data_IF_909247734528
#
_entry.id   IF_909247734528
#
_cell.length_a   1.000
_cell.length_b   1.000
_cell.length_c   1.000
_cell.angle_alpha   90.00
_cell.angle_beta   90.00
_cell.angle_gamma   90.00
#
_symmetry.space_group_name_H-M   'P 1'
#
loop_
_entity.id
_entity.type
_entity.pdbx_description
1 polymer ?
#
# COMPACT_ATOMS: atom_id res chain seq x y z
N UNK A 1 0.11 -7.19 -8.08
CA UNK A 1 1.18 -7.16 -7.15
C UNK A 1 1.11 -5.36 -7.32
N UNK A 2 0.44 -4.99 -5.94
CA UNK A 2 1.14 -3.13 -5.84
C UNK A 2 2.70 -3.61 -5.36
N UNK A 3 3.83 -3.18 -6.17
CA UNK A 3 5.41 -3.45 -5.78
C UNK A 3 6.57 -3.18 -7.29
N UNK A 4 5.92 -2.72 -8.12
CA UNK A 4 6.76 -1.98 -8.97
C UNK A 4 7.61 -0.88 -8.67
N UNK A 5 8.18 -0.54 -9.31
CA UNK A 5 9.38 0.22 -9.32
C UNK A 5 9.16 1.78 -8.47
N UNK A 6 9.63 2.34 -7.24
CA UNK A 6 8.91 3.32 -6.88
C UNK A 6 9.76 5.01 -6.64
N UNK A 7 11.27 4.55 -7.79
CA UNK A 7 11.91 5.52 -8.62
C UNK A 7 11.99 5.67 -9.57
N UNK A 8 12.44 7.03 -10.39
CA UNK A 8 12.42 6.67 -12.07
C UNK A 8 13.80 6.04 -12.55
N UNK A 9 14.63 5.92 -11.60
CA UNK A 9 15.61 5.11 -11.97
C UNK A 9 15.08 3.84 -12.24
N UNK A 10 14.78 3.48 -11.04
CA UNK A 10 14.39 2.06 -11.04
C UNK A 10 13.08 1.26 -12.65
N UNK A 11 12.40 2.14 -12.46
CA UNK A 11 11.57 2.35 -13.62
C UNK A 11 11.80 2.19 -14.80
N UNK A 12 12.51 3.35 -15.13
CA UNK A 12 13.72 3.02 -16.69
C UNK A 12 14.20 1.50 -16.44
N UNK A 13 15.45 1.33 -15.48
CA UNK A 13 15.88 0.18 -15.88
C UNK A 13 14.73 -0.79 -16.06
N UNK A 14 13.78 -1.35 -15.35
CA UNK A 14 12.90 -2.17 -15.60
C UNK A 14 12.79 -2.36 -16.95
N UNK A 15 12.06 -1.32 -17.51
CA UNK A 15 11.93 -0.93 -18.82
C UNK A 15 12.99 -1.67 -19.39
N UNK A 16 14.37 -1.27 -19.14
CA UNK A 16 15.31 -1.46 -20.15
C UNK A 16 15.91 -2.82 -20.28
N UNK A 17 15.78 -3.63 -19.21
CA UNK A 17 15.79 -5.06 -19.15
C UNK A 17 14.48 -5.54 -19.53
N UNK A 18 13.41 -5.48 -20.10
CA UNK A 18 12.57 -6.42 -20.86
C UNK A 18 13.04 -6.94 -22.10
N UNK A 19 12.53 -7.91 -22.51
CA UNK A 19 12.80 -8.62 -23.19
C UNK A 19 12.25 -7.58 -25.13
N UNK A 20 13.28 -7.58 -26.26
CA UNK A 20 12.76 -6.48 -26.75
C UNK A 20 11.27 -6.81 -27.63
N UNK A 21 10.72 -7.42 -27.69
CA UNK A 21 9.51 -8.09 -27.35
C UNK A 21 8.12 -7.64 -26.51
N UNK A 22 8.99 -7.09 -25.52
CA UNK A 22 7.92 -6.11 -24.11
C UNK A 22 8.38 -4.77 -24.54
N UNK A 23 9.18 -4.67 -25.43
CA UNK A 23 9.46 -2.66 -25.42
C UNK A 23 8.79 -2.15 -26.44
N UNK A 24 8.47 -2.99 -27.41
CA UNK A 24 7.87 -1.85 -28.44
C UNK A 24 6.85 -2.58 -28.95
N UNK A 25 5.84 -3.61 -28.23
CA UNK A 25 4.53 -4.31 -28.52
C UNK A 25 3.56 -3.29 -27.71
N UNK A 26 2.84 -3.39 -28.76
CA UNK A 26 1.38 -2.97 -28.02
C UNK A 26 0.62 -4.59 -27.72
N UNK A 27 1.48 -5.89 -27.77
CA UNK A 27 0.40 -6.66 -27.26
C UNK A 27 1.74 -7.71 -26.31
N UNK A 28 1.53 -7.52 -25.45
CA UNK A 28 2.16 -8.12 -23.91
C UNK A 28 1.78 -7.05 -22.77
N UNK A 29 0.96 -5.96 -22.99
CA UNK A 29 0.20 -5.33 -21.49
C UNK A 29 -1.04 -5.32 -21.53
N UNK A 30 -1.84 -5.54 -22.34
CA UNK A 30 -2.79 -6.16 -22.19
C UNK A 30 -3.15 -7.12 -21.44
N UNK A 31 -2.29 -7.81 -20.48
CA UNK A 31 -2.49 -8.78 -19.69
C UNK A 31 -3.42 -8.41 -18.02
N UNK A 32 -4.66 -8.36 -18.59
CA UNK A 32 -5.44 -7.90 -16.87
C UNK A 32 -5.41 -9.10 -16.33
N UNK A 33 -4.67 -8.58 -15.38
CA UNK A 33 -3.97 -9.13 -13.75
C UNK A 33 -5.38 -9.70 -12.48
N UNK A 34 -6.58 -8.73 -12.79
CA UNK A 34 -7.80 -9.01 -12.04
C UNK A 34 -7.39 -10.69 -11.87
N UNK A 35 -7.98 -11.22 -12.40
CA UNK A 35 -8.23 -12.32 -12.34
C UNK A 35 -7.06 -13.19 -11.54
N UNK A 36 -6.07 -13.18 -11.43
CA UNK A 36 -4.81 -13.89 -10.90
C UNK A 36 -5.33 -13.21 -8.67
N UNK A 37 -5.57 -11.25 -9.05
CA UNK A 37 -6.15 -10.82 -7.83
C UNK A 37 -7.24 -11.36 -7.68
N UNK A 38 -8.15 -11.72 -8.08
CA UNK A 38 -9.32 -12.10 -7.25
C UNK A 38 -9.33 -13.11 -6.59
N UNK A 39 -8.61 -14.04 -7.41
CA UNK A 39 -8.20 -15.37 -6.35
C UNK A 39 -7.36 -14.88 -5.16
N UNK A 40 -6.61 -14.22 -5.45
CA UNK A 40 -6.26 -13.61 -3.85
C UNK A 40 -7.41 -12.75 -2.92
N UNK A 41 -8.45 -12.14 -3.47
CA UNK A 41 -9.34 -11.89 -2.84
C UNK A 41 -10.22 -12.29 -2.05
N UNK A 42 -10.52 -13.41 -3.23
CA UNK A 42 -11.48 -14.60 -2.57
C UNK A 42 -10.53 -15.49 -1.82
N UNK A 43 -9.07 -15.58 -1.58
CA UNK A 43 -8.65 -16.39 -0.32
C UNK A 43 -8.42 -15.65 0.86
N UNK A 44 -8.55 -14.00 0.33
CA UNK A 44 -8.97 -13.06 1.61
C UNK A 44 -10.28 -13.29 2.22
N UNK A 45 -11.39 -12.96 1.77
CA UNK A 45 -12.94 -13.23 1.81
C UNK A 45 -12.97 -14.83 2.43
N UNK A 46 -12.91 -15.84 2.18
CA UNK A 46 -12.72 -17.29 2.30
C UNK A 46 -12.28 -17.33 3.75
N UNK A 47 -10.83 -16.06 3.94
CA UNK A 47 -9.86 -16.85 5.28
C UNK A 47 -10.46 -16.20 6.09
N UNK A 48 -11.04 -15.02 5.92
CA UNK A 48 -11.81 -14.02 6.91
C UNK A 48 -12.91 -15.00 7.14
N UNK A 49 -13.85 -15.14 6.41
CA UNK A 49 -14.96 -15.33 6.89
C UNK A 49 -15.25 -17.02 7.49
N UNK A 50 -13.72 -17.89 7.35
CA UNK A 50 -13.88 -19.42 7.95
C UNK A 50 -13.60 -18.81 9.42
N UNK A 51 -12.70 -18.01 10.01
CA UNK A 51 -12.51 -17.47 11.27
C UNK A 51 -13.57 -16.94 12.17
N UNK A 52 -14.65 -16.72 10.81
CA UNK A 52 -16.21 -15.90 11.44
C UNK A 52 -17.10 -17.50 11.99
N UNK A 53 -16.55 -18.48 11.20
CA UNK A 53 -17.21 -19.53 11.42
C UNK A 53 -19.00 -19.75 10.31
N UNK A 54 -18.38 -19.08 9.31
CA UNK A 54 -19.74 -18.81 8.12
C UNK A 54 -20.68 -19.82 7.87
N UNK A 55 -21.65 -19.79 7.50
CA UNK A 55 -21.98 -20.63 6.70
C UNK A 55 -21.45 -21.04 5.31
N UNK A 56 -21.93 -22.34 4.61
CA UNK A 56 -21.80 -22.52 3.15
C UNK A 56 -22.78 -21.61 2.66
N UNK A 57 -23.65 -20.33 3.10
CA UNK A 57 -24.28 -19.88 1.83
C UNK A 57 -23.81 -18.39 1.96
N UNK A 58 -23.15 -17.74 2.70
CA UNK A 58 -21.75 -16.56 2.71
C UNK A 58 -20.92 -17.18 1.47
N UNK A 59 -20.31 -18.43 1.90
CA UNK A 59 -19.53 -18.70 0.75
C UNK A 59 -19.63 -18.49 -0.67
N UNK A 60 -21.19 -18.71 -0.33
CA UNK A 60 -21.50 -19.38 -2.13
C UNK A 60 -22.03 -18.08 -2.54
N UNK A 61 -22.49 -17.14 -1.39
CA UNK A 61 -22.70 -15.60 -1.67
C UNK A 61 -21.25 -14.98 -2.08
N UNK A 62 -20.22 -14.95 -1.45
CA UNK A 62 -18.54 -14.77 -2.00
C UNK A 62 -18.80 -14.83 -3.58
N UNK A 63 -18.28 -16.18 -3.68
CA UNK A 63 -18.38 -16.48 -4.33
C UNK A 63 -18.85 -15.69 -6.02
N UNK A 64 -19.94 -16.34 -5.88
CA UNK A 64 -21.21 -15.63 -6.83
C UNK A 64 -21.07 -14.20 -7.18
N UNK A 65 -20.80 -13.15 -6.08
CA UNK A 65 -20.71 -12.03 -6.66
C UNK A 65 -19.31 -11.58 -7.04
N UNK A 66 -18.24 -12.12 -6.43
CA UNK A 66 -16.89 -12.41 -7.44
C UNK A 66 -16.67 -12.47 -8.43
N UNK A 67 -17.52 -13.46 -9.05
CA UNK A 67 -17.67 -14.30 -10.63
C UNK A 67 -18.22 -13.25 -11.49
N UNK A 68 -19.07 -12.41 -10.83
CA UNK A 68 -20.22 -11.48 -11.75
C UNK A 68 -19.58 -10.41 -11.91
N UNK A 69 -18.62 -9.92 -10.61
CA UNK A 69 -17.78 -8.43 -10.79
C UNK A 69 -17.00 -8.88 -11.74
N UNK A 70 -16.18 -10.37 -11.82
CA UNK A 70 -15.25 -10.45 -12.65
C UNK A 70 -15.69 -10.70 -14.12
N UNK A 71 -16.95 -11.11 -14.74
CA UNK A 71 -17.63 -11.52 -15.68
C UNK A 71 -18.47 -9.82 -16.46
N UNK A 72 -18.74 -9.15 -15.37
CA UNK A 72 -18.94 -7.64 -16.00
C UNK A 72 -17.57 -6.74 -16.68
N UNK A 73 -16.50 -7.03 -15.82
CA UNK A 73 -14.99 -6.43 -15.88
C UNK A 73 -14.77 -6.76 -17.18
N UNK A 74 -14.61 -8.08 -17.47
CA UNK A 74 -13.78 -8.54 -18.31
C UNK A 74 -15.11 -8.08 -19.71
N UNK A 75 -16.56 -8.47 -19.57
CA UNK A 75 -16.86 -8.06 -20.92
C UNK A 75 -17.09 -6.46 -21.14
N UNK A 76 -16.60 -5.70 -19.89
CA UNK A 76 -15.96 -4.40 -20.36
C UNK A 76 -15.20 -4.51 -21.37
N UNK A 77 -13.95 -5.11 -20.68
CA UNK A 77 -13.06 -4.93 -21.95
C UNK A 77 -13.40 -5.36 -23.22
N UNK A 78 -14.21 -6.45 -23.56
CA UNK A 78 -14.45 -6.68 -24.80
C UNK A 78 -15.20 -5.73 -25.72
N UNK A 79 -16.09 -4.91 -24.66
CA UNK A 79 -16.58 -3.67 -25.12
C UNK A 79 -15.76 -2.25 -25.28
N UNK A 80 -14.17 -2.72 -25.15
CA UNK A 80 -13.28 -1.56 -25.51
C UNK A 80 -13.42 -0.97 -24.02
N UNK A 81 -13.54 -0.95 -23.21
CA UNK A 81 -13.69 -0.26 -21.52
C UNK A 81 -12.14 -0.58 -21.46
N UNK A 82 -11.25 0.57 -21.10
CA UNK A 82 -9.90 0.67 -20.32
C UNK A 82 -10.26 0.30 -18.84
N UNK A 83 -8.83 -0.20 -17.71
CA UNK A 83 -9.17 -0.08 -16.42
C UNK A 83 -9.16 1.52 -15.63
N UNK A 84 -9.75 1.54 -14.59
CA UNK A 84 -10.26 2.70 -13.99
C UNK A 84 -9.95 2.99 -12.56
N UNK A 85 -8.92 2.28 -11.78
CA UNK A 85 -8.37 2.66 -10.72
C UNK A 85 -8.44 3.39 -10.07
N UNK A 86 -9.50 5.05 -10.29
CA UNK A 86 -9.97 5.61 -9.72
C UNK A 86 -11.27 5.69 -9.13
N UNK A 87 -11.73 4.41 -9.93
CA UNK A 87 -13.24 4.51 -9.53
C UNK A 87 -13.87 3.23 -8.02
N UNK A 88 -13.10 3.23 -6.99
CA UNK A 88 -13.08 2.81 -6.15
C UNK A 88 -13.44 3.65 -4.87
N UNK A 89 -12.87 5.04 -4.91
CA UNK A 89 -12.79 6.24 -4.64
C UNK A 89 -14.19 6.80 -4.54
N UNK A 90 -15.23 5.87 -5.27
CA UNK A 90 -16.66 6.49 -5.32
C UNK A 90 -17.39 7.23 -3.61
N UNK A 91 -17.74 5.89 -2.89
CA UNK A 91 -18.20 6.04 -1.67
C UNK A 91 -17.18 6.17 -0.53
N UNK A 92 -17.89 6.32 0.72
CA UNK A 92 -17.62 6.30 1.63
C UNK A 92 -17.26 4.43 2.33
N UNK A 93 -16.61 4.59 3.74
CA UNK A 93 -16.76 3.09 3.65
C UNK A 93 -18.57 2.39 4.36
N UNK A 94 -18.88 4.16 4.80
CA UNK A 94 -20.34 2.94 5.30
C UNK A 94 -21.34 3.39 4.03
N UNK A 95 -21.44 4.00 3.12
CA UNK A 95 -22.43 4.33 2.09
C UNK A 95 -21.95 3.19 1.11
N UNK A 96 -20.11 2.48 1.14
CA UNK A 96 -20.33 1.17 0.69
C UNK A 96 -20.67 0.09 1.03
N UNK A 97 -21.27 0.05 2.25
CA UNK A 97 -22.09 -0.77 2.97
C UNK A 97 -23.38 -0.91 3.26
N UNK A 98 -23.27 -0.39 2.52
CA UNK A 98 -24.97 0.46 2.21
C UNK A 98 -25.78 0.01 1.02
N UNK A 99 -26.66 -1.59 1.35
CA UNK A 99 -27.16 -2.24 0.05
C UNK A 99 -28.11 -1.24 -0.59
N UNK A 100 -28.77 -0.66 -0.66
CA UNK A 100 -29.69 0.63 -1.00
C UNK A 100 -28.79 1.44 -1.82
N UNK A 101 -28.01 2.01 -1.79
CA UNK A 101 -27.00 2.46 -2.44
C UNK A 101 -26.28 1.55 -3.89
N UNK A 102 -25.56 1.08 -3.26
CA UNK A 102 -24.80 0.17 -4.29
C UNK A 102 -25.91 -0.75 -5.00
N UNK A 103 -27.01 -1.17 -4.93
CA UNK A 103 -27.66 -2.13 -5.72
C UNK A 103 -27.98 -0.70 -7.25
N UNK A 104 -27.56 0.54 -7.09
CA UNK A 104 -28.02 1.38 -7.93
C UNK A 104 -26.70 1.48 -8.93
N UNK A 105 -25.55 1.71 -8.07
CA UNK A 105 -24.19 2.15 -9.08
C UNK A 105 -23.11 0.74 -8.55
N UNK A 106 -23.43 -0.17 -8.03
CA UNK A 106 -22.60 -1.23 -7.80
C UNK A 106 -21.12 -0.65 -6.21
N UNK A 107 -19.88 -1.21 -6.15
CA UNK A 107 -19.10 -0.61 -5.25
C UNK A 107 -18.57 0.23 -5.49
N UNK A 108 -18.25 1.22 -6.85
CA UNK A 108 -17.69 2.10 -7.10
C UNK A 108 -17.81 2.96 -8.66
N UNK A 109 -17.35 3.56 -8.95
CA UNK A 109 -17.87 4.32 -10.28
C UNK A 109 -18.05 3.29 -11.63
N UNK A 110 -17.16 2.38 -11.33
CA UNK A 110 -16.75 1.60 -12.20
C UNK A 110 -16.08 0.12 -12.26
N UNK A 111 -17.14 -1.13 -13.06
CA UNK A 111 -16.37 -2.19 -12.66
C UNK A 111 -14.81 -2.45 -12.98
N UNK A 112 -14.39 -1.72 -14.00
CA UNK A 112 -12.97 -1.47 -14.49
C UNK A 112 -11.81 -1.50 -13.55
N UNK A 113 -12.24 -1.17 -12.02
CA UNK A 113 -10.91 -1.01 -11.51
C UNK A 113 -10.85 -2.43 -10.84
N UNK A 114 -9.39 -2.77 -10.00
CA UNK A 114 -9.27 -3.56 -9.33
C UNK A 114 -10.07 -4.36 -8.09
N UNK A 115 -11.07 -4.02 -7.67
CA UNK A 115 -11.99 -3.81 -6.77
C UNK A 115 -11.39 -5.25 -5.67
N UNK A 116 -10.76 -4.79 -4.40
CA UNK A 116 -10.85 -5.86 -3.43
C UNK A 116 -12.10 -6.28 -2.93
N UNK A 117 -12.25 -7.58 -2.42
CA UNK A 117 -13.48 -8.24 -1.86
C UNK A 117 -13.74 -6.72 -0.33
N UNK A 118 -14.75 -6.75 -0.45
CA UNK A 118 -15.63 -5.34 0.63
C UNK A 118 -16.19 -6.27 1.63
N UNK A 119 -14.62 -6.79 2.48
CA UNK A 119 -15.16 -6.97 3.95
C UNK A 119 -14.91 -6.80 5.16
N UNK A 120 -15.96 -6.15 5.92
CA UNK A 120 -15.48 -5.14 6.99
C UNK A 120 -15.22 -6.01 8.62
N UNK A 121 -14.65 -5.11 9.33
CA UNK A 121 -14.43 -5.55 11.04
C UNK A 121 -16.10 -5.66 11.64
N UNK A 122 -15.77 -6.58 12.60
CA UNK A 122 -16.74 -7.07 13.34
C UNK A 122 -17.89 -6.36 13.93
N UNK A 123 -17.58 -5.03 13.54
CA UNK A 123 -18.25 -3.98 14.56
C UNK A 123 -19.07 -2.93 13.33
N UNK A 124 -18.28 -3.21 12.03
CA UNK A 124 -18.95 -2.25 11.37
C UNK A 124 -20.19 -3.03 10.34
N UNK A 125 -20.86 -2.16 9.91
CA UNK A 125 -21.68 -2.57 8.97
C UNK A 125 -21.30 -3.68 8.06
N UNK A 126 -21.51 -4.71 7.11
CA UNK A 126 -21.03 -5.57 6.16
C UNK A 126 -22.14 -5.51 5.25
N UNK A 127 -21.66 -4.83 4.20
CA UNK A 127 -22.71 -5.07 3.06
C UNK A 127 -22.20 -5.96 1.87
N UNK A 128 -22.42 -5.90 0.41
CA UNK A 128 -22.22 -6.66 -0.43
C UNK A 128 -20.46 -7.04 -0.72
N UNK A 129 -20.30 -8.60 -0.90
CA UNK A 129 -18.54 -8.36 -0.94
C UNK A 129 -18.32 -7.87 -2.57
N UNK A 130 -18.95 -7.77 -3.61
CA UNK A 130 -18.13 -7.81 -4.65
C UNK A 130 -19.58 -6.30 -5.46
N UNK A 131 -19.21 -5.78 -6.24
CA UNK A 131 -20.30 -4.72 -7.01
C UNK A 131 -20.96 -6.04 -7.76
N UNK A 132 -22.12 -5.58 -7.93
CA UNK A 132 -23.73 -6.44 -8.13
C UNK A 132 -24.44 -5.74 -9.53
N UNK A 133 -23.73 -5.28 -9.80
CA UNK A 133 -24.22 -3.97 -11.13
C UNK A 133 -22.90 -3.23 -11.05
N UNK A 134 -22.79 -2.46 -12.41
CA UNK A 134 -22.03 -1.84 -13.54
C UNK A 134 -22.21 0.15 -12.91
N UNK A 135 -21.46 0.67 -12.79
CA UNK A 135 -21.06 2.00 -12.07
C UNK A 135 -21.45 3.27 -13.14
N UNK A 136 -21.73 4.82 -12.86
CA UNK A 136 -22.18 5.65 -13.84
C UNK A 136 -20.84 5.63 -14.87
N UNK A 137 -19.70 5.67 -14.32
CA UNK A 137 -18.94 5.62 -15.54
C UNK A 137 -18.78 4.60 -16.71
N UNK A 138 -18.66 3.41 -16.35
CA UNK A 138 -19.35 2.22 -16.99
C UNK A 138 -20.30 3.36 -18.46
N UNK A 139 -21.08 3.34 -17.52
CA UNK A 139 -22.47 3.74 -18.44
C UNK A 139 -22.41 4.98 -19.17
N UNK A 140 -21.01 5.78 -18.65
CA UNK A 140 -21.14 7.30 -19.32
C UNK A 140 -19.69 6.85 -20.77
N UNK A 141 -18.93 5.78 -20.45
CA UNK A 141 -17.89 5.65 -21.66
C UNK A 141 -18.89 4.61 -22.44
N UNK A 142 -19.60 4.14 -22.24
CA UNK A 142 -20.92 3.16 -23.11
C UNK A 142 -21.59 4.41 -23.88
N UNK A 143 -21.93 5.07 -23.55
CA UNK A 143 -22.53 6.14 -23.72
C UNK A 143 -21.41 6.96 -25.27
N UNK A 144 -20.37 7.18 -24.66
CA UNK A 144 -19.69 7.85 -25.47
C UNK A 144 -19.21 7.21 -26.51
N UNK A 145 -18.81 6.09 -26.23
CA UNK A 145 -18.72 4.84 -27.79
C UNK A 145 -19.39 4.43 -28.62
N UNK A 146 -20.54 4.36 -27.86
CA UNK A 146 -22.00 3.71 -28.67
C UNK A 146 -23.23 3.86 -28.92
N UNK A 147 -23.40 5.37 -28.25
CA UNK A 147 -24.70 6.18 -28.23
C UNK A 147 -24.40 6.00 -29.97
N UNK A 148 -26.12 6.01 -30.90
CA UNK A 148 -25.57 6.28 -32.22
C UNK A 148 -26.01 7.96 -32.32
N UNK A 149 -25.10 8.61 -32.97
CA UNK A 149 -25.48 10.30 -33.17
C UNK A 149 -25.66 10.28 -34.75
N UNK A 150 -26.32 10.92 -35.00
CA UNK A 150 -26.53 11.61 -36.48
C UNK A 150 -26.02 12.65 -36.93
N UNK A 151 -24.67 11.90 -37.87
CA UNK A 151 -23.76 13.05 -38.49
C UNK A 151 -23.63 12.19 -40.12
N UNK A 152 -23.24 13.14 -40.89
CA UNK A 152 -23.17 12.64 -42.14
C UNK A 152 -21.58 11.93 -42.32
N UNK A 153 -20.75 12.21 -41.60
CA UNK A 153 -19.56 12.09 -41.78
C UNK A 153 -18.85 11.49 -40.30
N UNK A 154 -17.87 10.85 -39.56
CA UNK A 154 -17.39 10.86 -38.42
C UNK A 154 -17.35 12.15 -37.90
N UNK A 155 -16.42 12.94 -38.44
CA UNK A 155 -16.05 14.59 -37.83
C UNK A 155 -17.21 15.00 -37.90
N UNK A 156 -18.79 14.89 -38.07
CA UNK A 156 -19.58 15.52 -37.87
C UNK A 156 -20.27 15.36 -36.47
N UNK A 157 -19.65 14.09 -35.90
CA UNK A 157 -19.87 13.62 -34.85
C UNK A 157 -19.30 14.19 -33.38
N UNK A 158 -17.97 14.65 -33.84
CA UNK A 158 -17.36 15.50 -33.22
C UNK A 158 -17.93 16.04 -31.66
N UNK A 159 -18.93 17.51 -32.08
CA UNK A 159 -19.33 18.18 -31.11
C UNK A 159 -20.30 17.26 -30.20
N UNK A 160 -20.97 16.24 -30.47
CA UNK A 160 -21.97 15.44 -29.57
C UNK A 160 -20.73 14.56 -28.67
N UNK A 161 -19.87 14.22 -29.08
CA UNK A 161 -19.03 13.18 -28.31
C UNK A 161 -18.34 14.44 -27.48
N UNK A 162 -17.81 15.76 -27.95
CA UNK A 162 -17.45 16.86 -27.09
C UNK A 162 -18.36 16.95 -26.35
N UNK A 163 -19.58 16.89 -26.38
CA UNK A 163 -21.11 17.27 -25.00
C UNK A 163 -20.59 16.10 -23.79
N UNK A 164 -20.42 14.70 -24.56
CA UNK A 164 -20.37 13.56 -23.60
C UNK A 164 -19.49 13.51 -22.94
N UNK A 165 -17.82 13.73 -23.34
CA UNK A 165 -17.04 14.00 -22.84
C UNK A 165 -16.68 15.29 -21.66
N UNK A 166 -17.59 16.72 -22.16
CA UNK A 166 -17.11 17.59 -21.33
C UNK A 166 -18.10 17.26 -20.09
N UNK A 167 -18.48 15.90 -19.60
CA UNK A 167 -19.32 16.04 -18.38
C UNK A 167 -18.02 15.54 -17.51
N UNK A 168 -16.60 15.18 -17.88
CA UNK A 168 -15.41 14.59 -16.90
C UNK A 168 -14.92 15.44 -15.63
N UNK A 169 -15.45 16.29 -15.69
CA UNK A 169 -15.67 17.11 -14.32
C UNK A 169 -16.77 16.92 -12.97
N UNK A 170 -17.33 15.89 -13.33
CA UNK A 170 -18.17 15.05 -12.62
C UNK A 170 -17.57 14.17 -12.05
N UNK A 171 -17.46 14.22 -10.35
CA UNK A 171 -16.95 12.56 -9.48
C UNK A 171 -17.01 11.50 -10.30
N UNK A 172 -17.85 11.41 -10.54
CA UNK A 172 -18.63 10.33 -10.99
C UNK A 172 -18.08 9.52 -11.75
N UNK A 173 -17.57 10.77 -12.99
CA UNK A 173 -16.99 9.87 -14.12
C UNK A 173 -15.35 10.29 -14.12
N UNK A 174 -14.73 10.39 -12.49
CA UNK A 174 -13.30 10.58 -12.43
C UNK A 174 -12.55 9.07 -12.92
N UNK A 175 -11.33 9.16 -13.76
CA UNK A 175 -10.68 8.37 -14.33
C UNK A 175 -9.25 8.27 -14.09
N UNK A 176 -8.67 6.96 -13.58
CA UNK A 176 -7.35 6.64 -13.67
C UNK A 176 -6.90 5.76 -14.43
N UNK A 177 -6.44 5.52 -15.65
CA UNK A 177 -6.18 4.44 -16.41
C UNK A 177 -4.88 3.80 -15.77
N UNK A 178 -4.24 2.46 -16.84
CA UNK A 178 -2.70 1.68 -15.86
C UNK A 178 -2.11 3.08 -16.40
N UNK A 179 -1.62 4.10 -16.78
CA UNK A 179 -0.42 4.52 -17.01
C UNK A 179 -0.41 5.90 -15.32
N UNK A 180 -1.36 5.54 -14.89
CA UNK A 180 -1.75 6.10 -13.13
C UNK A 180 -1.69 5.68 -12.43
N UNK A 181 -1.67 4.02 -12.23
CA UNK A 181 -1.70 2.98 -11.50
C UNK A 181 -0.33 2.14 -10.85
N UNK A 182 0.42 3.32 -11.41
CA UNK A 182 1.86 2.49 -11.41
C UNK A 182 2.57 2.77 -9.36
N UNK A 183 3.65 2.18 -9.06
CA UNK A 183 4.30 2.50 -7.98
C UNK A 183 4.91 3.92 -8.10
N UNK A 184 5.46 4.66 -9.32
CA UNK A 184 6.02 5.54 -9.26
C UNK A 184 5.00 6.90 -9.34
N UNK A 185 3.33 6.48 -9.72
CA UNK A 185 2.66 7.45 -9.92
C UNK A 185 2.40 8.43 -8.63
N UNK A 186 1.89 9.62 -8.50
CA UNK A 186 1.43 10.17 -7.21
C UNK A 186 0.34 10.57 -6.64
N UNK A 187 -1.06 9.70 -7.39
CA UNK A 187 -2.18 9.49 -6.95
C UNK A 187 -2.29 8.62 -5.90
N UNK A 188 -2.74 8.74 -4.41
CA UNK A 188 -3.17 8.11 -3.69
C UNK A 188 -4.61 7.11 -4.08
N UNK A 189 -5.43 7.73 -4.57
CA UNK A 189 -6.94 7.40 -4.92
C UNK A 189 -6.54 6.56 -6.69
N UNK A 190 -5.27 6.30 -6.69
CA UNK A 190 -5.51 5.43 -8.34
C UNK A 190 -4.42 4.45 -8.26
N UNK A 191 -5.14 3.25 -7.21
CA UNK A 191 -4.63 1.96 -6.48
C UNK A 191 -4.81 0.83 -7.19
N UNK A 192 -4.60 0.05 -6.63
CA UNK A 192 -5.25 -1.16 -7.25
C UNK A 192 -5.82 -2.39 -5.96
N UNK A 193 -6.66 -2.58 -5.50
CA UNK A 193 -7.19 -3.33 -4.28
C UNK A 193 -7.58 -2.39 -3.19
N UNK A 194 -7.87 -0.91 -3.04
CA UNK A 194 -7.95 0.07 -2.33
C UNK A 194 -9.30 0.16 -2.42
N UNK A 195 -10.30 0.75 -1.61
CA UNK A 195 -11.99 0.77 -1.51
C UNK A 195 -12.09 2.03 -0.31
N UNK A 196 -13.09 2.26 -1.46
CA UNK A 196 -13.18 3.67 -0.43
C UNK A 196 -12.81 4.88 -1.25
N UNK A 197 -13.41 6.20 -0.36
CA UNK A 197 -12.94 7.53 -0.72
C UNK A 197 -11.77 8.37 0.02
N UNK A 198 -11.44 7.08 1.05
CA UNK A 198 -10.32 7.81 1.97
C UNK A 198 -10.02 6.06 2.80
N UNK A 199 -8.81 5.87 1.76
CA UNK A 199 -7.94 5.04 1.62
C UNK A 199 -7.40 4.59 3.20
N UNK A 200 -6.88 5.70 3.59
CA UNK A 200 -6.42 5.54 5.03
C UNK A 200 -7.43 4.80 6.02
N UNK A 201 -8.66 5.86 5.85
CA UNK A 201 -9.91 4.66 6.89
C UNK A 201 -9.60 3.35 6.27
N UNK A 202 -10.16 3.18 5.15
CA UNK A 202 -9.99 1.51 4.63
C UNK A 202 -8.91 1.10 5.61
N UNK A 203 -7.28 1.49 5.51
CA UNK A 203 -6.53 0.46 5.90
C UNK A 203 -6.55 0.79 7.43
N UNK A 204 -7.18 1.67 8.00
CA UNK A 204 -7.71 1.08 9.47
C UNK A 204 -8.21 -0.18 9.59
N UNK A 205 -9.67 -0.25 8.84
CA UNK A 205 -10.42 -1.06 8.74
C UNK A 205 -10.12 -2.12 8.33
N UNK A 206 -9.08 -2.77 7.78
CA UNK A 206 -8.45 -3.60 7.07
C UNK A 206 -7.20 -4.19 7.98
N UNK A 207 -6.78 -3.49 8.67
CA UNK A 207 -5.80 -3.75 10.01
C UNK A 207 -6.70 -4.13 10.92
N UNK A 208 -7.85 -3.80 11.33
CA UNK A 208 -8.42 -4.06 12.38
C UNK A 208 -8.70 -5.44 12.31
N UNK A 209 -9.42 -5.78 10.58
CA UNK A 209 -9.92 -6.85 10.30
C UNK A 209 -8.82 -8.29 10.16
N UNK A 210 -7.91 -7.89 10.32
CA UNK A 210 -6.50 -9.01 10.15
C UNK A 210 -6.27 -8.98 11.61
N UNK A 211 -6.37 -8.24 12.35
CA UNK A 211 -5.92 -8.20 13.99
C UNK A 211 -7.10 -9.11 14.48
N UNK A 212 -8.70 -9.10 14.07
CA UNK A 212 -9.23 -10.11 14.58
C UNK A 212 -9.44 -11.15 14.17
N UNK A 213 -8.67 -11.53 12.61
CA UNK A 213 -9.33 -12.75 11.97
C UNK A 213 -7.95 -13.36 12.39
N UNK A 214 -6.48 -13.05 12.56
CA UNK A 214 -5.18 -14.26 12.86
C UNK A 214 -5.23 -15.23 13.79
N UNK A 215 -6.31 -14.81 15.12
CA UNK A 215 -6.23 -16.07 15.93
C UNK A 215 -7.31 -16.96 15.94
N UNK A 216 -7.41 -16.67 14.90
CA UNK A 216 -8.64 -18.04 14.75
C UNK A 216 -7.98 -19.13 12.99
N UNK A 217 -6.97 -18.10 13.40
CA UNK A 217 -6.20 -19.33 11.47
C UNK A 217 -6.23 -21.06 12.04
N UNK A 218 -5.79 -21.22 12.93
CA UNK A 218 -5.35 -22.19 13.19
C UNK A 218 -6.37 -23.61 13.09
N UNK A 219 -7.06 -22.75 14.50
CA UNK A 219 -8.46 -23.90 14.76
C UNK A 219 -9.76 -23.44 14.15
N UNK A 220 -9.77 -22.66 13.58
CA UNK A 220 -11.13 -22.29 12.33
C UNK A 220 -10.76 -23.29 11.23
N UNK A 221 -9.38 -23.09 10.85
CA UNK A 221 -8.80 -23.49 9.21
C UNK A 221 -8.11 -25.18 9.22
N UNK A 222 -7.86 -25.34 10.81
CA UNK A 222 -7.31 -26.99 10.51
C UNK A 222 -8.26 -27.62 11.62
N UNK A 223 -8.89 -28.98 11.00
CA UNK A 223 -10.06 -29.99 11.75
C UNK A 223 -9.18 -30.95 11.41
N UNK A 224 -9.13 -31.95 13.19
CA UNK A 224 -8.73 -33.54 12.96
C UNK A 224 -8.90 -33.89 11.76
N UNK A 225 -7.41 -34.20 11.73
CA UNK A 225 -7.28 -35.14 10.58
C UNK A 225 -6.69 -34.70 9.52
N UNK A 226 -6.32 -33.37 9.43
CA UNK A 226 -6.14 -31.97 8.48
C UNK A 226 -4.27 -31.91 8.46
N UNK A 227 -4.06 -31.28 7.69
CA UNK A 227 -2.63 -30.63 7.82
C UNK A 227 -2.52 -28.74 7.71
N UNK A 228 -1.73 -28.84 8.22
CA UNK A 228 -1.40 -27.09 8.73
C UNK A 228 -1.22 -26.60 7.85
N UNK A 229 -1.05 -26.79 6.53
CA UNK A 229 -0.98 -25.55 5.27
C UNK A 229 -1.97 -24.68 4.72
N UNK A 230 -3.51 -25.22 5.02
CA UNK A 230 -4.23 -24.21 5.01
C UNK A 230 -3.91 -23.14 6.35
N UNK A 231 -3.55 -23.34 7.30
CA UNK A 231 -3.28 -22.40 8.46
C UNK A 231 -2.08 -21.51 7.92
N UNK A 232 -1.14 -21.97 7.52
CA UNK A 232 -0.11 -21.03 6.87
C UNK A 232 -0.23 -19.98 5.35
N UNK A 233 -1.47 -20.90 4.52
CA UNK A 233 -1.83 -20.07 3.81
C UNK A 233 -2.41 -18.68 4.25
N UNK A 234 -3.33 -18.75 4.98
CA UNK A 234 -4.17 -17.77 6.02
C UNK A 234 -3.66 -16.57 6.36
N UNK A 235 -2.76 -17.27 7.41
CA UNK A 235 -1.50 -16.84 7.72
C UNK A 235 -0.82 -15.69 7.06
N UNK A 236 -0.08 -16.11 5.29
CA UNK A 236 0.19 -14.76 4.97
C UNK A 236 -1.17 -14.43 3.87
N UNK A 237 -1.92 -14.88 3.43
CA UNK A 237 -2.70 -13.71 2.75
C UNK A 237 -3.22 -12.63 3.73
N UNK A 238 -3.42 -12.73 5.22
CA UNK A 238 -4.01 -11.67 6.32
C UNK A 238 -3.05 -10.85 6.42
N UNK A 239 -0.88 -11.71 6.67
CA UNK A 239 -0.23 -10.29 6.65
C UNK A 239 0.37 -9.77 5.62
N UNK A 240 -0.10 -10.61 4.44
CA UNK A 240 0.19 -9.85 2.81
C UNK A 240 -1.07 -8.52 2.94
N UNK A 241 -1.94 -9.02 3.58
CA UNK A 241 -3.51 -7.83 3.48
C UNK A 241 -3.09 -6.65 4.13
N UNK A 242 -1.94 -6.74 5.54
CA UNK A 242 -2.07 -5.88 6.32
C UNK A 242 -0.69 -4.88 5.24
N UNK A 243 -0.22 -5.62 4.77
CA UNK A 243 1.07 -4.96 4.19
C UNK A 243 0.85 -4.21 3.26
N UNK A 244 -0.02 -4.71 2.12
CA UNK A 244 -0.74 -4.30 1.02
C UNK A 244 -1.49 -3.49 1.50
N UNK A 245 -2.52 -2.67 2.29
CA UNK A 245 -2.98 -1.50 2.79
C UNK A 245 -2.35 -0.99 3.26
N UNK A 246 -1.47 -0.99 4.35
CA UNK A 246 -0.41 0.07 4.68
C UNK A 246 0.09 0.91 3.67
N UNK A 247 0.84 0.05 2.55
CA UNK A 247 1.71 0.33 1.04
C UNK A 247 0.65 1.47 0.53
N UNK A 248 -0.53 1.00 0.64
CA UNK A 248 -1.71 2.14 0.31
C UNK A 248 -1.96 3.24 0.81
N UNK A 249 -1.40 3.45 2.10
CA UNK A 249 -2.02 4.36 3.36
C UNK A 249 -0.54 5.26 2.82
N UNK A 250 0.70 4.88 3.02
CA UNK A 250 1.99 5.39 2.94
C UNK A 250 1.70 6.41 1.25
N UNK A 251 1.20 5.95 0.58
CA UNK A 251 1.42 7.16 -0.94
C UNK A 251 0.39 8.01 -0.64
N UNK A 252 -0.02 8.32 0.97
CA UNK A 252 -0.67 9.59 0.57
C UNK A 252 0.49 10.78 0.91
N UNK A 253 1.65 10.00 1.57
CA UNK A 253 2.82 11.12 2.21
C UNK A 253 3.60 11.68 0.61
N UNK A 254 3.53 12.35 0.90
CA UNK A 254 4.39 13.20 -0.90
C UNK A 254 3.32 12.61 -2.13
N UNK A 255 2.19 12.73 -1.77
CA UNK A 255 0.93 12.17 -2.70
C UNK A 255 0.71 13.89 -3.80
N UNK A 256 -0.09 13.36 -4.58
CA UNK A 256 -0.99 14.57 -5.20
C UNK A 256 -2.01 13.82 -6.00
N UNK A 257 -3.06 14.56 -5.82
CA UNK A 257 -4.34 14.10 -6.45
C UNK A 257 -4.55 14.47 -8.12
N UNK A 258 -4.65 13.72 -8.82
CA UNK A 258 -4.62 13.78 -10.27
C UNK A 258 -5.94 14.17 -11.12
N UNK A 259 -6.17 15.19 -11.69
CA UNK A 259 -7.27 14.92 -12.72
C UNK A 259 -7.10 15.03 -13.79
N UNK A 260 -7.69 14.09 -14.54
CA UNK A 260 -7.79 14.44 -16.55
C UNK A 260 -9.18 14.98 -16.83
N UNK A 261 -9.79 15.66 -15.80
CA UNK A 261 -10.73 16.66 -16.81
C UNK A 261 -10.13 18.04 -17.48
N UNK A 262 -10.94 18.59 -18.27
CA UNK A 262 -10.66 19.43 -19.47
C UNK A 262 -10.77 20.96 -18.52
N UNK A 263 -10.07 21.72 -19.25
CA UNK A 263 -10.19 23.46 -18.83
C UNK A 263 -11.70 23.35 -19.08
N UNK A 264 -12.85 23.91 -18.84
CA UNK A 264 -14.04 24.35 -18.81
C UNK A 264 -15.04 23.32 -18.68
N UNK A 265 -14.65 21.98 -18.09
CA UNK A 265 -15.86 20.96 -17.76
C UNK A 265 -16.35 21.54 -16.93
N UNK A 266 -17.72 21.43 -16.29
CA UNK A 266 -18.41 22.01 -15.05
C UNK A 266 -18.08 20.67 -14.20
N UNK A 267 -17.40 21.84 -13.15
CA UNK A 267 -17.38 21.03 -11.65
C UNK A 267 -15.70 20.30 -11.80
N UNK A 268 -14.85 20.64 -12.50
CA UNK A 268 -13.34 19.54 -12.50
C UNK A 268 -12.66 20.73 -11.58
N UNK A 269 -11.89 19.69 -10.57
CA UNK A 269 -11.23 20.08 -9.89
C UNK A 269 -9.78 20.31 -11.18
N UNK A 270 -8.60 21.37 -10.19
CA UNK A 270 -7.72 21.43 -10.82
C UNK A 270 -6.68 20.22 -11.28
N UNK A 271 -6.05 19.99 -12.27
CA UNK A 271 -5.36 18.51 -12.46
C UNK A 271 -3.97 18.23 -11.64
N UNK A 272 -3.68 19.01 -10.83
CA UNK A 272 -2.52 18.09 -9.59
C UNK A 272 -3.26 19.23 -8.49
N UNK A 273 -3.44 18.74 -7.36
CA UNK A 273 -3.81 19.32 -6.00
C UNK A 273 -3.14 18.52 -4.77
N UNK A 274 -1.87 19.24 -4.43
CA UNK A 274 -1.53 18.51 -3.11
C UNK A 274 -2.06 18.14 -2.04
N UNK A 275 -2.00 16.94 -1.40
CA UNK A 275 -2.62 16.27 -0.53
C UNK A 275 -2.66 17.25 0.15
N UNK A 276 -3.74 17.42 1.41
CA UNK A 276 -3.64 18.59 2.54
C UNK A 276 -2.87 18.06 3.51
N UNK A 277 -2.16 18.29 4.37
CA UNK A 277 -0.93 17.98 5.33
C UNK A 277 -1.89 17.61 6.58
N UNK A 278 -2.49 17.70 7.05
CA UNK A 278 -3.53 16.75 8.15
C UNK A 278 -3.46 15.39 7.47
N UNK A 279 -3.87 14.82 6.01
CA UNK A 279 -4.00 13.81 5.70
C UNK A 279 -2.91 13.08 5.30
N UNK A 280 -1.74 13.56 5.29
CA UNK A 280 -0.42 13.29 5.38
C UNK A 280 -0.14 12.62 6.39
N UNK A 281 0.25 13.58 7.03
CA UNK A 281 0.02 13.69 9.19
C UNK A 281 -1.00 12.32 9.47
N UNK A 282 -1.67 11.67 9.31
CA UNK A 282 -2.76 11.21 9.27
C UNK A 282 -2.38 9.46 8.72
N UNK A 283 -1.71 9.41 7.58
CA UNK A 283 -1.40 8.26 6.85
C UNK A 283 0.15 8.08 7.34
N UNK A 284 0.59 9.28 8.16
CA UNK A 284 2.18 8.81 8.29
C UNK A 284 1.98 8.02 9.64
N UNK A 285 0.91 8.51 10.54
CA UNK A 285 0.57 8.18 11.89
C UNK A 285 0.24 6.46 11.97
N UNK A 286 -0.56 6.52 11.28
CA UNK A 286 -0.89 5.11 10.67
C UNK A 286 0.19 3.63 10.79
N UNK A 287 0.61 4.44 9.50
CA UNK A 287 1.89 3.77 9.37
C UNK A 287 3.28 3.86 10.33
N UNK A 288 3.29 4.49 11.17
CA UNK A 288 4.01 4.69 12.23
C UNK A 288 3.79 3.82 13.49
N UNK A 289 2.76 3.22 13.50
CA UNK A 289 2.07 2.23 14.47
C UNK A 289 1.84 0.93 14.04
N UNK A 290 1.37 0.83 12.37
CA UNK A 290 0.89 -0.14 12.06
C UNK A 290 1.84 -1.32 11.54
N UNK A 291 2.91 -0.42 11.34
CA UNK A 291 4.02 -1.06 10.37
C UNK A 291 5.57 -0.71 11.03
N UNK A 292 5.78 0.02 11.85
CA UNK A 292 6.85 0.50 12.38
C UNK A 292 6.83 0.23 13.86
N UNK A 293 6.20 0.21 14.62
CA UNK A 293 5.91 -0.47 15.97
C UNK A 293 5.74 -1.95 15.82
N UNK A 294 6.16 -2.54 16.65
CA UNK A 294 6.32 -4.28 16.60
C UNK A 294 4.95 -4.70 17.38
N UNK A 295 3.87 -3.97 17.61
CA UNK A 295 2.52 -4.00 18.25
C UNK A 295 1.53 -4.87 17.69
N UNK A 296 1.59 -4.33 15.91
CA UNK A 296 0.86 -5.22 15.31
C UNK A 296 1.25 -6.65 15.07
N UNK A 297 2.42 -7.28 15.49
CA UNK A 297 2.92 -8.25 14.59
C UNK A 297 3.83 -9.42 16.17
N UNK A 298 2.78 -9.16 17.29
CA UNK A 298 2.14 -9.67 18.28
C UNK A 298 1.97 -10.71 18.78
N UNK A 299 2.22 -11.79 17.33
CA UNK A 299 1.96 -12.92 17.16
C UNK A 299 2.28 -13.92 18.38
N UNK A 300 1.49 -14.96 19.30
CA UNK A 300 2.13 -16.10 20.32
C UNK A 300 2.84 -16.67 19.56
N UNK A 301 4.04 -16.94 20.31
CA UNK A 301 4.94 -17.99 19.32
C UNK A 301 4.69 -19.17 19.30
N UNK A 302 3.44 -19.90 19.85
CA UNK A 302 2.94 -21.45 19.15
C UNK A 302 2.37 -21.55 18.08
N UNK A 303 2.18 -19.93 17.49
CA UNK A 303 1.33 -20.02 16.34
C UNK A 303 2.40 -20.76 15.23
N UNK A 304 3.56 -20.17 15.25
CA UNK A 304 4.33 -20.09 14.38
C UNK A 304 4.63 -21.79 14.04
N UNK A 305 4.80 -22.95 15.42
CA UNK A 305 4.87 -24.06 15.32
C UNK A 305 3.79 -24.83 13.98
N UNK A 306 2.46 -23.97 13.80
CA UNK A 306 1.81 -24.23 13.04
C UNK A 306 1.40 -24.07 12.06
N UNK A 307 2.61 -22.87 11.59
CA UNK A 307 3.09 -22.06 10.01
C UNK A 307 3.74 -23.54 9.17
N UNK A 308 3.11 -24.60 8.97
CA UNK A 308 3.83 -25.51 8.39
C UNK A 308 4.07 -25.53 6.53
N UNK A 309 5.11 -25.72 6.12
CA UNK A 309 5.23 -25.29 4.85
C UNK A 309 4.38 -26.79 4.39
N UNK A 310 3.71 -26.08 2.61
CA UNK A 310 3.30 -27.68 1.77
C UNK A 310 4.79 -27.96 1.93
N UNK A 311 4.88 -29.78 1.42
CA UNK A 311 5.29 -30.24 0.40
C UNK A 311 4.76 -31.05 -0.71
N UNK A 312 3.76 -30.56 -0.99
CA UNK A 312 3.18 -31.28 -2.07
C UNK A 312 3.65 -30.81 -3.28
N UNK A 313 3.76 -31.17 -4.20
CA UNK A 313 4.74 -30.37 -5.37
C UNK A 313 4.05 -30.88 -6.61
N UNK A 314 3.77 -29.89 -7.54
CA UNK A 314 2.91 -30.53 -9.26
C UNK A 314 3.68 -29.01 -10.13
N UNK A 315 3.28 -28.89 -10.90
CA UNK A 315 3.78 -28.28 -11.88
C UNK A 315 2.98 -26.76 -12.05
N UNK A 316 2.26 -26.64 -11.13
CA UNK A 316 1.58 -25.09 -10.64
C UNK A 316 2.13 -24.62 -8.96
N UNK A 317 2.62 -24.89 -8.28
CA UNK A 317 3.36 -24.51 -7.08
C UNK A 317 4.48 -23.74 -7.34
N UNK A 318 4.74 -23.14 -6.69
CA UNK A 318 6.37 -22.74 -6.39
C UNK A 318 6.42 -23.20 -5.26
N UNK A 319 8.08 -24.43 -5.44
CA UNK A 319 8.79 -24.68 -4.66
C UNK A 319 9.04 -23.98 -3.45
N UNK A 320 8.68 -24.39 -1.80
CA UNK A 320 9.20 -23.73 -1.03
C UNK A 320 10.61 -23.68 -0.51
N UNK A 321 11.27 -22.71 -0.11
CA UNK A 321 13.27 -22.83 -0.33
C UNK A 321 13.15 -22.91 0.79
N UNK A 322 11.98 -22.87 2.11
CA UNK A 322 12.36 -22.58 3.58
C UNK A 322 11.08 -23.45 4.45
N UNK A 323 11.72 -24.62 4.72
CA UNK A 323 10.12 -25.05 5.24
C UNK A 323 9.30 -24.80 6.94
N UNK A 324 10.37 -24.24 7.37
CA UNK A 324 10.08 -23.78 8.48
C UNK A 324 9.68 -21.96 8.03
N UNK A 325 8.67 -21.69 9.09
CA UNK A 325 8.18 -20.25 8.89
C UNK A 325 9.39 -18.54 9.07
N UNK A 326 9.47 -17.97 7.95
CA UNK A 326 10.33 -16.80 7.94
C UNK A 326 9.68 -15.53 8.70
N UNK A 327 9.49 -15.50 10.01
CA UNK A 327 8.98 -14.58 10.76
C UNK A 327 9.58 -12.78 10.36
N UNK A 328 10.83 -13.09 10.57
CA UNK A 328 11.93 -11.99 10.38
C UNK A 328 11.32 -11.60 9.03
N UNK A 329 11.55 -12.10 7.92
CA UNK A 329 11.77 -11.72 6.47
C UNK A 329 10.28 -11.45 6.71
N UNK A 330 8.98 -12.32 6.58
CA UNK A 330 8.28 -12.00 6.07
C UNK A 330 7.60 -10.38 6.66
N UNK A 331 7.87 -10.08 8.05
CA UNK A 331 7.47 -9.14 8.85
C UNK A 331 8.78 -8.15 7.90
N UNK A 332 9.93 -7.78 7.64
CA UNK A 332 10.42 -7.20 6.88
C UNK A 332 10.38 -6.58 5.97
N UNK A 333 9.96 -7.71 5.14
CA UNK A 333 9.48 -7.17 3.54
C UNK A 333 8.47 -6.40 3.84
N UNK A 334 7.93 -6.33 4.50
CA UNK A 334 6.62 -5.03 4.18
C UNK A 334 7.22 -4.13 5.25
N UNK A 335 7.79 -4.13 5.78
CA UNK A 335 8.54 -2.49 6.84
C UNK A 335 9.79 -1.46 5.72
N UNK A 336 10.29 -2.86 5.35
CA UNK A 336 11.36 -1.89 4.49
C UNK A 336 10.55 -1.84 2.82
N UNK A 337 9.60 -2.11 2.50
CA UNK A 337 8.97 -1.91 1.39
C UNK A 337 8.28 -0.51 1.83
N UNK A 338 7.71 -0.35 2.62
CA UNK A 338 6.91 1.31 3.21
C UNK A 338 7.92 2.33 3.34
N UNK A 339 9.09 1.72 4.13
CA UNK A 339 10.36 2.81 3.94
C UNK A 339 10.65 2.94 2.87
N UNK A 340 10.80 2.20 1.73
CA UNK A 340 11.34 2.58 0.38
C UNK A 340 10.16 3.58 -0.27
N UNK A 341 8.84 3.46 0.42
CA UNK A 341 7.89 4.40 -0.81
C UNK A 341 8.22 5.29 0.35
N UNK A 342 8.13 5.59 1.52
CA UNK A 342 8.64 7.17 2.30
C UNK A 342 9.49 7.84 2.13
N UNK A 343 10.74 7.52 1.66
CA UNK A 343 12.02 7.63 1.34
C UNK A 343 12.24 7.34 0.07
N UNK A 344 11.63 7.66 -0.73
CA UNK A 344 12.24 7.46 -2.00
C UNK A 344 12.31 8.72 -2.68
N UNK A 345 13.07 8.81 -3.81
CA UNK A 345 13.92 9.87 -4.39
C UNK A 345 12.23 10.62 -4.66
N UNK A 346 11.32 10.31 -5.19
CA UNK A 346 10.27 10.97 -5.91
C UNK A 346 9.25 11.43 -4.96
N UNK A 347 9.00 10.75 -3.75
CA UNK A 347 8.12 11.14 -2.58
C UNK A 347 9.06 12.62 -1.70
N UNK A 348 10.51 12.32 -1.97
CA UNK A 348 11.14 13.46 -1.49
C UNK A 348 10.78 14.44 -1.99
N UNK A 349 10.76 14.49 -3.60
CA UNK A 349 11.19 15.41 -4.09
C UNK A 349 9.83 16.31 -4.35
N UNK A 350 8.84 15.12 -4.06
CA UNK A 350 7.02 15.81 -4.20
C UNK A 350 6.56 16.93 -3.12
N UNK A 351 7.15 16.57 -1.73
CA UNK A 351 7.35 17.04 -0.32
C UNK A 351 7.92 18.27 -0.26
N UNK A 352 9.37 18.36 -1.46
CA UNK A 352 10.41 19.94 -0.98
C UNK A 352 9.28 20.88 -2.30
N UNK A 353 8.97 19.79 -3.49
CA UNK A 353 7.80 20.66 -4.67
C UNK A 353 6.80 21.51 -4.12
N UNK A 354 6.19 20.53 -3.34
CA UNK A 354 4.90 21.01 -1.97
C UNK A 354 5.38 22.75 -1.63
N UNK A 355 6.44 22.39 -1.00
CA UNK A 355 6.37 23.78 -0.16
C UNK A 355 6.76 25.13 -1.33
N UNK A 356 7.05 24.83 -2.91
CA UNK A 356 6.66 25.43 -3.83
C UNK A 356 5.21 26.18 -4.07
N UNK A 357 4.34 25.12 -4.16
CA UNK A 357 3.03 24.57 -5.11
C UNK A 357 1.82 25.12 -3.54
N UNK A 358 2.27 25.44 -2.62
CA UNK A 358 1.32 26.04 -1.45
C UNK A 358 1.74 27.34 -1.27
N UNK A 359 1.27 28.26 -0.91
CA UNK A 359 1.02 29.75 -0.17
C UNK A 359 2.52 29.41 1.10
N UNK A 360 2.83 30.32 1.37
CA UNK A 360 3.99 30.33 2.78
C UNK A 360 2.47 30.25 4.17
N UNK A 361 1.83 30.63 3.96
CA UNK A 361 0.46 30.67 5.02
C UNK A 361 -0.11 29.38 5.26
N UNK A 362 0.06 28.25 4.17
CA UNK A 362 -0.81 27.10 4.22
C UNK A 362 -0.14 25.92 5.18
N UNK A 363 -0.38 25.28 5.83
CA UNK A 363 0.31 24.10 6.28
C UNK A 363 0.49 23.04 5.26
N UNK A 364 1.79 22.28 5.32
CA UNK A 364 2.71 21.32 4.57
C UNK A 364 3.66 20.99 5.17
N UNK A 365 3.39 19.17 4.84
CA UNK A 365 4.04 18.36 5.07
C UNK A 365 5.20 18.80 4.54
N UNK A 366 6.54 18.69 5.45
CA UNK A 366 8.11 18.90 5.29
C UNK A 366 8.96 17.99 5.23
N UNK A 367 9.78 17.95 4.41
CA UNK A 367 10.72 16.89 4.10
C UNK A 367 11.58 16.96 5.56
N UNK A 368 11.86 17.64 6.71
CA UNK A 368 12.37 17.81 7.75
C UNK A 368 11.53 17.34 8.63
N UNK A 369 10.05 17.43 8.60
CA UNK A 369 9.12 16.65 9.44
C UNK A 369 9.13 14.90 9.42
N UNK A 370 9.14 14.66 7.83
CA UNK A 370 8.60 13.59 7.49
C UNK A 370 10.04 12.41 8.05
N UNK A 371 11.35 13.33 7.91
CA UNK A 371 12.59 12.63 8.15
C UNK A 371 12.77 12.31 9.73
N UNK A 372 12.54 13.40 11.31
CA UNK A 372 12.45 13.39 11.85
C UNK A 372 11.61 12.27 12.66
N UNK A 373 10.19 12.43 12.23
CA UNK A 373 8.78 11.26 12.68
C UNK A 373 9.43 10.38 12.48
N UNK A 374 10.25 10.09 11.30
CA UNK A 374 10.43 8.32 10.98
C UNK A 374 11.69 8.17 12.03
N UNK A 375 12.40 8.96 12.11
CA UNK A 375 13.15 8.55 13.12
C UNK A 375 13.13 8.66 14.52
N UNK A 376 12.35 9.06 14.73
CA UNK A 376 11.38 9.07 16.42
C UNK A 376 10.51 8.41 16.53
N UNK A 377 9.82 7.75 15.47
CA UNK A 377 9.01 6.41 15.35
C UNK A 377 9.91 5.20 15.32
N UNK A 378 10.75 4.99 14.48
CA UNK A 378 11.73 4.05 14.17
C UNK A 378 12.56 3.38 15.41
N UNK A 379 13.26 4.70 15.97
CA UNK A 379 13.95 4.50 17.29
C UNK A 379 13.35 4.87 18.52
N UNK A 380 12.38 4.73 18.42
CA UNK A 380 11.33 4.92 19.59
C UNK A 380 11.93 4.70 20.98
N UNK A 381 12.42 3.24 20.85
CA UNK A 381 13.34 3.29 22.20
C UNK A 381 14.82 4.19 22.71
N UNK A 382 15.43 4.87 21.70
CA UNK A 382 15.62 6.05 22.01
C UNK A 382 15.59 7.20 22.76
N UNK A 383 13.96 7.51 22.43
CA UNK A 383 13.51 8.71 22.81
C UNK A 383 12.96 8.64 24.36
N UNK A 384 12.03 7.64 24.91
CA UNK A 384 12.03 7.24 25.90
C UNK A 384 12.49 5.50 26.44
N UNK A 385 13.65 5.45 26.84
CA UNK A 385 14.00 3.96 27.31
C UNK A 385 13.73 3.80 28.49
N UNK A 386 12.88 2.94 28.61
CA UNK A 386 12.73 2.45 29.82
C UNK A 386 14.00 1.73 30.58
N UNK A 387 14.34 1.99 31.93
CA UNK A 387 15.19 1.05 32.23
C UNK A 387 14.21 -0.44 33.20
N UNK A 388 15.09 -1.44 33.26
CA UNK A 388 14.58 -2.30 33.10
C UNK A 388 15.14 -3.63 33.56
N UNK A 389 15.25 -4.98 34.08
CA UNK A 389 15.86 -6.57 33.63
C UNK A 389 15.68 -6.77 32.27
N UNK A 390 16.35 -7.12 31.55
CA UNK A 390 16.69 -6.91 30.17
C UNK A 390 17.26 -8.44 29.99
N UNK A 391 16.86 -9.73 29.24
CA UNK A 391 17.42 -10.81 29.18
C UNK A 391 17.22 -11.23 27.67
N UNK A 392 17.86 -11.97 26.54
CA UNK A 392 18.08 -12.08 25.49
C UNK A 392 16.48 -12.28 24.90
N UNK A 393 15.83 -13.18 25.64
CA UNK A 393 14.44 -13.73 25.81
C UNK A 393 13.37 -12.53 26.35
N UNK A 394 13.70 -11.51 26.39
CA UNK A 394 13.04 -9.98 27.24
C UNK A 394 13.43 -9.04 26.60
N UNK A 395 14.53 -8.78 25.29
CA UNK A 395 15.20 -7.88 25.44
C UNK A 395 14.68 -6.34 25.29
N UNK A 396 15.55 -5.50 25.73
CA UNK A 396 14.92 -4.13 25.51
C UNK A 396 14.67 -3.41 23.87
N UNK A 397 15.28 -3.95 23.15
CA UNK A 397 14.76 -3.93 21.35
C UNK A 397 14.66 -4.90 20.98
N UNK A 398 13.21 -5.20 20.62
CA UNK A 398 12.57 -6.45 20.37
C UNK A 398 13.16 -6.86 18.85
N UNK A 399 13.54 -7.99 18.00
CA UNK A 399 13.98 -8.40 17.26
C UNK A 399 13.37 -7.78 16.30
N UNK A 400 12.57 -7.72 15.82
CA UNK A 400 11.05 -6.97 15.37
C UNK A 400 11.79 -5.45 14.90
N UNK A 401 12.11 -4.95 15.98
CA UNK A 401 12.70 -2.95 16.03
C UNK A 401 14.17 -3.02 15.69
N UNK A 402 14.84 -4.20 15.96
CA UNK A 402 16.34 -3.97 15.85
C UNK A 402 16.14 -4.22 13.91
N UNK A 403 15.25 -5.10 13.22
CA UNK A 403 15.38 -5.19 11.80
C UNK A 403 15.14 -3.98 10.95
N UNK A 404 13.73 -3.91 11.15
CA UNK A 404 13.23 -2.28 10.23
C UNK A 404 13.92 -0.63 11.49
N UNK A 405 15.07 -1.05 12.10
CA UNK A 405 15.92 -0.14 12.57
C UNK A 405 17.18 -0.28 11.46
N UNK A 406 17.60 -1.23 11.23
CA UNK A 406 18.96 -1.55 10.25
C UNK A 406 18.31 -1.10 9.16
N UNK A 407 17.43 -1.88 8.43
CA UNK A 407 16.71 -1.09 7.28
C UNK A 407 16.82 0.56 7.08
N UNK A 408 16.07 1.47 8.28
CA UNK A 408 16.13 2.16 8.13
C UNK A 408 17.36 3.03 8.07
N UNK A 409 18.39 2.69 8.68
CA UNK A 409 19.80 3.26 8.64
C UNK A 409 20.40 2.84 7.97
N UNK A 410 20.03 2.04 7.01
CA UNK A 410 20.91 1.72 5.95
C UNK A 410 20.12 2.88 4.64
N UNK A 411 19.28 3.21 4.71
CA UNK A 411 18.38 4.29 3.77
C UNK A 411 18.61 5.23 3.90
N UNK A 412 18.91 5.87 5.07
CA UNK A 412 19.34 7.04 5.95
C UNK A 412 20.30 7.50 5.28
N UNK A 413 21.59 6.29 5.72
CA UNK A 413 23.04 6.50 4.82
C UNK A 413 22.97 6.26 3.62
N UNK A 414 22.42 6.01 2.74
CA UNK A 414 22.55 6.32 1.75
C UNK A 414 22.14 7.63 1.27
N UNK A 415 21.27 8.06 1.83
CA UNK A 415 20.27 9.57 1.72
C UNK A 415 21.62 10.39 2.22
N UNK A 416 22.16 10.34 3.35
CA UNK A 416 23.12 11.66 3.77
C UNK A 416 23.81 11.22 2.96
N UNK A 417 24.55 10.02 2.52
CA UNK A 417 25.51 10.35 1.47
C UNK A 417 25.46 10.81 0.50
N UNK A 418 24.43 11.28 -0.37
CA UNK A 418 24.41 11.74 -1.54
C UNK A 418 23.85 10.48 -2.45
N UNK A 419 24.07 9.36 -1.96
CA UNK A 419 23.79 7.97 -3.15
C UNK A 419 22.49 7.59 -3.40
N UNK A 420 21.72 9.03 -3.70
CA UNK A 420 20.63 8.70 -4.14
C UNK A 420 19.62 9.57 -5.18
N UNK A 421 18.89 9.53 -5.90
CA UNK A 421 18.56 10.76 -6.73
C UNK A 421 17.26 11.79 -5.61
N UNK A 422 17.52 11.92 -4.23
CA UNK A 422 16.54 12.70 -4.05
C UNK A 422 17.59 14.10 -3.90
N UNK A 423 16.10 15.27 -3.57
CA UNK A 423 16.80 16.21 -3.23
C UNK A 423 17.89 16.83 -2.11
N UNK A 424 19.28 17.57 -2.47
CA UNK A 424 20.23 17.90 -1.69
C UNK A 424 20.13 18.23 -0.07
N UNK A 425 18.64 18.82 0.05
CA UNK A 425 18.40 19.47 1.30
C UNK A 425 17.95 18.03 2.18
N UNK A 426 17.31 16.84 1.56
CA UNK A 426 17.15 16.02 1.85
C UNK A 426 18.84 15.23 2.55
N UNK A 427 19.42 14.92 1.43
CA UNK A 427 21.00 14.53 2.17
C UNK A 427 21.01 15.72 3.51
N UNK A 428 20.88 16.62 3.59
CA UNK A 428 21.59 17.43 5.07
C UNK A 428 20.70 17.03 6.02
N UNK A 429 19.46 17.33 5.66
CA UNK A 429 18.53 16.99 6.97
C UNK A 429 18.60 15.04 7.12
N UNK A 430 18.86 14.19 6.26
CA UNK A 430 19.41 13.45 7.13
C UNK A 430 20.46 13.41 7.53
N UNK A 431 21.61 13.79 6.98
CA UNK A 431 23.15 13.87 8.06
C UNK A 431 23.03 14.50 9.12
N UNK A 432 21.55 15.18 9.75
CA UNK A 432 21.56 16.11 10.91
C UNK A 432 20.70 15.49 11.67
N UNK A 433 19.67 14.50 11.22
CA UNK A 433 18.89 13.33 12.14
C UNK A 433 19.60 12.76 12.52
N UNK A 434 20.77 11.69 11.48
CA UNK A 434 21.20 10.81 12.13
C UNK A 434 22.41 11.00 12.88
N UNK A 435 23.37 12.49 13.16
CA UNK A 435 24.19 13.03 14.19
C UNK A 435 23.25 13.15 15.18
N UNK A 436 21.76 13.51 15.51
CA UNK A 436 20.55 13.44 16.40
C UNK A 436 20.34 12.52 17.03
N UNK A 437 20.32 11.26 16.54
CA UNK A 437 20.31 9.46 16.73
C UNK A 437 21.30 9.37 17.28
N UNK A 438 22.70 9.39 16.65
CA UNK A 438 23.89 9.45 17.29
C UNK A 438 23.71 9.22 19.01
N UNK A 439 23.75 10.70 19.31
CA UNK A 439 23.79 11.03 20.32
C UNK A 439 22.81 10.68 21.13
N UNK A 440 21.47 10.91 20.96
CA UNK A 440 20.64 10.04 21.76
C UNK A 440 21.30 8.32 22.16
N UNK A 441 21.41 7.47 20.79
CA UNK A 441 22.22 6.08 21.15
C UNK A 441 23.03 6.24 22.10
N UNK A 442 24.48 6.99 21.93
CA UNK A 442 25.39 7.20 23.10
C UNK A 442 24.93 7.29 24.36
N UNK A 443 23.92 8.54 24.38
CA UNK A 443 23.46 8.66 25.84
C UNK A 443 22.75 7.22 26.35
N UNK A 444 22.43 6.37 25.77
CA UNK A 444 21.50 4.88 25.93
C UNK A 444 23.32 4.35 26.63
N UNK A 445 24.13 4.08 25.77
CA UNK A 445 24.74 3.17 26.28
C UNK A 445 25.92 3.75 27.50
N UNK A 446 26.09 5.11 28.01
CA UNK A 446 26.97 5.41 28.18
C UNK A 446 25.36 5.37 29.73
N UNK A 447 24.88 5.08 29.85
CA UNK A 447 24.01 4.80 30.93
C UNK A 447 24.27 3.74 31.92
N UNK A 448 23.71 3.50 33.33
CA UNK A 448 24.22 3.07 34.20
C UNK A 448 22.84 2.10 34.36
N UNK A 449 22.99 0.90 33.39
CA UNK A 449 22.19 -0.11 33.04
C UNK A 449 22.41 -1.75 32.49
N UNK A 450 21.92 -2.39 32.92
CA UNK A 450 22.27 -3.34 32.10
C UNK A 450 21.32 -3.89 30.98
N UNK A 451 21.92 -3.42 29.63
CA UNK A 451 21.07 -3.85 28.41
C UNK A 451 21.21 -5.40 28.42
N UNK A 452 20.28 -6.15 27.41
CA UNK A 452 20.70 -7.81 26.86
C UNK A 452 21.22 -7.63 26.08
N UNK A 453 22.57 -8.40 25.65
CA UNK A 453 23.52 -8.75 24.90
C UNK A 453 23.04 -8.31 23.56
N UNK A 454 22.25 -8.44 22.95
CA UNK A 454 21.57 -8.12 21.69
C UNK A 454 21.01 -6.68 21.11
N UNK A 455 20.48 -5.94 22.12
CA UNK A 455 20.07 -4.82 22.22
C UNK A 455 21.74 -3.80 22.45
N UNK A 456 22.44 -4.24 22.83
CA UNK A 456 23.64 -3.70 23.47
C UNK A 456 24.54 -3.84 22.43
N UNK A 457 25.12 -5.00 21.34
CA UNK A 457 25.59 -5.10 20.47
C UNK A 457 24.59 -3.80 18.98
N UNK A 458 23.39 -4.18 19.16
CA UNK A 458 22.84 -3.34 17.98
C UNK A 458 23.06 -1.87 18.21
N UNK A 459 22.79 -1.36 19.17
CA UNK A 459 22.80 -0.12 19.39
C UNK A 459 24.40 0.24 19.45
N UNK A 460 25.21 -0.52 20.06
CA UNK A 460 26.47 -0.15 19.36
C UNK A 460 27.55 -0.01 18.30
N UNK A 461 26.39 -1.18 17.56
CA UNK A 461 26.68 -1.02 15.91
C UNK A 461 26.51 -0.05 15.32
N UNK A 462 24.89 0.22 15.95
CA UNK A 462 24.04 1.49 15.12
C UNK A 462 25.02 2.50 15.08
N UNK A 463 25.35 3.15 16.30
CA UNK A 463 26.16 4.32 16.89
C UNK A 463 27.84 4.61 16.04
N UNK A 464 27.98 3.31 15.91
CA UNK A 464 29.39 3.11 15.24
C UNK A 464 29.06 2.99 13.77
N UNK A 465 27.88 2.89 13.03
CA UNK A 465 27.90 2.66 11.38
C UNK A 465 27.34 4.25 10.96
N UNK A 466 26.50 4.88 11.82
CA UNK A 466 26.26 6.08 11.78
C UNK A 466 27.73 7.10 11.78
N UNK A 467 28.44 7.06 12.81
CA UNK A 467 29.71 7.78 12.91
C UNK A 467 30.42 7.80 11.69
N UNK A 468 30.59 6.16 11.46
CA UNK A 468 31.25 6.33 9.59
C UNK A 468 30.36 6.63 8.12
N UNK A 469 29.69 7.20 8.54
CA UNK A 469 28.60 7.94 7.83
C UNK A 469 29.14 9.33 7.67
N UNK A 470 28.43 9.73 9.10
CA UNK A 470 29.13 11.14 9.37
C UNK A 470 30.47 11.83 8.95
N UNK A 471 31.36 10.79 9.16
CA UNK A 471 32.73 11.12 9.01
C UNK A 471 33.37 10.68 7.12
N UNK A 472 32.51 9.97 6.56
CA UNK A 472 32.89 9.79 4.69
C UNK A 472 32.44 10.82 4.42
N UNK A 473 31.50 12.42 4.36
CA UNK A 473 31.63 13.55 4.13
C UNK A 473 32.42 14.06 3.55
N UNK A 474 33.67 13.77 4.32
CA UNK A 474 34.36 14.80 4.17
C UNK A 474 35.61 14.47 3.18
N UNK A 475 35.25 13.80 2.08
CA UNK A 475 36.52 13.65 0.95
C UNK A 475 35.62 14.40 -0.30
N UNK A 476 35.89 15.57 -0.44
CA UNK A 476 35.98 16.04 -2.00
C UNK A 476 37.05 16.39 -2.16
N UNK A 477 37.73 14.96 -2.96
CA UNK A 477 39.28 15.61 -3.20
C UNK A 477 38.98 16.66 -4.66
N UNK A 478 40.24 17.55 -4.58
CA UNK A 478 40.16 18.95 -5.59
C UNK A 478 39.94 18.97 -6.22
#
# INVERSE_FOLDING_TARGET
>A
MTGGPISLEEYRKEQLERPAYLQNSHAARCNCHMLHGMSRQLALGATVLATRKRSPEELDKLIQQGIKECAMHEVGHTLGLSHNFRASAYYSLDDLNDPAKTAETGLGMSVMDYNPVNIMPSDMQQGDYFSQTIGPYDIWAIEYGYKPLKAATPEGELPELAKIAGRSGDPRYAVGSDENARGIDPDPLSVRYDLGNDVVAYAKAEAKLVAESWPGVVDDLTKDGEGYQKARRAFNTLVARHGEVMFGAARYVGGVYVSRSHKGDEGAPPPLVVIPADKQREALALVEEQVFSDRPFGFPPELYSYLAASQWDHWGVSPVERTDYPVHETILMWQDRVLAKLLSPLTLSRICDAELKLSADEDVLTAAELLQRLTNSIFAETNDFNAGEYTERKPAISSLRRNVQRAYLRRMSQLALGHTSAPQDCETLAYVELAGLKKRIDTILAGDFALDAYSQAHLEESSARIAKVLDATMVTSP
#
